data_IF_024516098194
#
_entry.id   IF_024516098194
#
_cell.length_a   1.000
_cell.length_b   1.000
_cell.length_c   1.000
_cell.angle_alpha   90.00
_cell.angle_beta   90.00
_cell.angle_gamma   90.00
#
_symmetry.space_group_name_H-M   'P 1'
#
loop_
_entity.id
_entity.type
_entity.pdbx_description
1 polymer ?
#
# COMPACT_ATOMS: atom_id res chain seq x y z
N UNK A 1 14.47 10.34 20.25
CA UNK A 1 13.37 9.18 20.19
C UNK A 1 13.40 8.68 21.55
N UNK A 2 12.14 8.52 22.69
CA UNK A 2 11.64 7.70 23.54
C UNK A 2 11.95 6.38 23.19
N UNK A 3 11.97 5.82 24.48
CA UNK A 3 11.54 4.19 24.24
C UNK A 3 10.14 3.55 23.97
N UNK A 4 9.57 4.33 24.19
CA UNK A 4 7.75 3.98 23.66
C UNK A 4 7.49 4.39 22.41
N UNK A 5 8.29 5.40 21.62
CA UNK A 5 8.27 6.01 20.04
C UNK A 5 8.95 5.31 19.23
N UNK A 6 10.34 4.35 19.64
CA UNK A 6 10.80 3.49 19.10
C UNK A 6 10.33 2.10 19.07
N UNK A 7 9.36 1.84 19.68
CA UNK A 7 8.46 0.85 20.12
C UNK A 7 7.53 1.09 19.03
N UNK A 8 6.86 2.22 19.05
CA UNK A 8 5.36 2.63 18.06
C UNK A 8 5.93 2.37 16.55
N UNK A 9 7.37 3.03 16.51
CA UNK A 9 7.74 3.27 14.65
C UNK A 9 7.69 2.06 14.30
N UNK A 10 8.54 1.15 15.63
CA UNK A 10 9.17 -0.41 14.75
C UNK A 10 7.59 -1.29 15.07
N UNK A 11 6.62 -1.48 15.53
CA UNK A 11 5.20 -1.83 15.28
C UNK A 11 4.66 -1.76 14.32
N UNK A 12 4.82 -0.04 14.26
CA UNK A 12 3.74 0.61 13.00
C UNK A 12 4.27 0.21 11.62
N UNK A 13 5.48 -0.14 11.69
CA UNK A 13 6.45 -0.20 10.86
C UNK A 13 6.26 -1.69 9.88
N UNK A 14 6.63 -2.51 11.16
CA UNK A 14 5.85 -4.03 10.96
C UNK A 14 4.65 -4.22 10.23
N UNK A 15 3.58 -3.73 11.34
CA UNK A 15 2.13 -3.36 10.59
C UNK A 15 1.63 -2.78 8.78
N UNK A 16 2.78 -1.63 8.46
CA UNK A 16 2.56 -1.57 7.42
C UNK A 16 3.14 -2.38 6.54
N UNK A 17 4.56 -2.84 6.56
CA UNK A 17 4.82 -4.09 5.46
C UNK A 17 4.07 -4.83 5.55
N UNK A 18 3.59 -5.64 6.82
CA UNK A 18 2.53 -6.88 6.33
C UNK A 18 1.23 -6.44 5.63
N UNK A 19 1.12 -5.28 5.68
CA UNK A 19 -0.66 -4.98 5.34
C UNK A 19 0.24 -4.85 3.18
N UNK A 20 0.94 -4.18 3.14
CA UNK A 20 1.69 -4.10 2.03
C UNK A 20 1.74 -5.25 1.46
N UNK A 21 2.57 -6.76 2.06
CA UNK A 21 2.34 -8.04 1.75
C UNK A 21 1.32 -8.41 1.04
N UNK A 22 0.08 -8.40 2.12
CA UNK A 22 -0.88 -8.60 1.83
C UNK A 22 -1.70 -7.91 0.58
N UNK A 23 -1.73 -6.77 0.66
CA UNK A 23 -3.10 -6.34 -0.38
C UNK A 23 -1.50 -5.92 -1.58
N UNK A 24 -0.51 -6.35 -1.78
CA UNK A 24 0.04 -6.79 -3.07
C UNK A 24 -0.64 -7.98 -3.83
N UNK A 25 -0.45 -8.79 -2.94
CA UNK A 25 -1.12 -10.17 -3.48
C UNK A 25 -2.43 -10.18 -3.95
N UNK A 26 -3.51 -9.38 -3.27
CA UNK A 26 -4.27 -9.16 -3.03
C UNK A 26 -5.00 -8.61 -4.34
N UNK A 27 -4.31 -7.86 -4.90
CA UNK A 27 -4.29 -6.42 -6.17
C UNK A 27 -4.01 -7.66 -7.33
N UNK A 28 -2.92 -8.23 -7.14
CA UNK A 28 -2.43 -9.23 -8.18
C UNK A 28 -2.98 -10.11 -8.94
N UNK A 29 -3.62 -11.03 -7.79
CA UNK A 29 -5.00 -11.59 -8.06
C UNK A 29 -6.05 -11.24 -8.93
N UNK A 30 -6.67 -10.00 -8.27
CA UNK A 30 -7.66 -9.08 -8.93
C UNK A 30 -7.34 -8.95 -10.18
N UNK A 31 -5.80 -8.23 -10.57
CA UNK A 31 -5.74 -8.18 -11.66
C UNK A 31 -5.53 -9.47 -12.68
N UNK A 32 -5.15 -10.58 -11.84
CA UNK A 32 -5.19 -11.73 -13.06
C UNK A 32 -6.69 -12.34 -13.64
N UNK A 33 -8.08 -11.66 -12.64
CA UNK A 33 -8.83 -12.17 -13.50
C UNK A 33 -9.70 -11.75 -13.84
N UNK A 34 -9.27 -10.37 -14.22
CA UNK A 34 -9.60 -9.51 -15.25
C UNK A 34 -9.44 -9.62 -16.85
N UNK A 35 -10.12 -10.09 -17.86
CA UNK A 35 -9.30 -9.88 -19.11
C UNK A 35 -9.29 -8.78 -19.36
N UNK A 36 -7.99 -8.59 -20.29
CA UNK A 36 -7.17 -7.43 -20.66
C UNK A 36 -8.44 -6.90 -21.96
N UNK A 37 -9.23 -6.12 -21.85
CA UNK A 37 -10.25 -5.44 -22.64
C UNK A 37 -9.85 -4.27 -23.45
N UNK A 38 -10.94 -3.54 -24.19
CA UNK A 38 -10.36 -2.18 -25.15
C UNK A 38 -11.12 -0.92 -24.52
N UNK A 39 -10.67 -0.61 -23.34
CA UNK A 39 -10.72 0.40 -23.08
C UNK A 39 -12.16 0.30 -21.69
N UNK A 40 -12.68 -0.45 -21.46
CA UNK A 40 -13.74 -1.40 -20.80
C UNK A 40 -13.49 -0.59 -19.24
N UNK A 41 -14.41 -0.66 -18.14
CA UNK A 41 -14.69 -0.08 -17.20
C UNK A 41 -13.60 -1.51 -15.97
N UNK A 42 -13.32 -2.64 -16.60
CA UNK A 42 -12.60 -3.89 -16.51
C UNK A 42 -11.11 -3.68 -16.46
N UNK A 43 -10.56 -2.87 -17.46
CA UNK A 43 -9.64 -2.44 -18.02
C UNK A 43 -8.52 -1.35 -16.46
N UNK A 44 -9.47 -0.58 -16.50
CA UNK A 44 -9.39 0.27 -15.24
C UNK A 44 -9.04 -0.60 -14.25
N UNK A 45 -10.01 -1.52 -13.66
CA UNK A 45 -9.77 -2.28 -12.17
C UNK A 45 -8.91 -2.65 -12.65
N UNK A 46 -8.12 -3.41 -13.70
CA UNK A 46 -7.39 -4.56 -13.80
C UNK A 46 -5.78 -3.50 -13.66
N UNK A 47 -5.64 -2.84 -14.26
CA UNK A 47 -5.09 -1.31 -14.50
C UNK A 47 -3.91 -1.11 -12.86
N UNK A 48 -5.56 -0.14 -12.39
CA UNK A 48 -5.67 -0.17 -10.51
C UNK A 48 -5.10 -1.49 -10.04
N UNK A 49 -5.37 -2.77 -10.43
CA UNK A 49 -5.06 -3.99 -9.34
C UNK A 49 -3.56 -3.87 -9.68
N UNK A 50 -2.69 -3.74 -10.62
CA UNK A 50 -1.29 -4.09 -11.31
C UNK A 50 -0.41 -2.64 -10.73
N UNK A 51 -0.69 -1.58 -11.20
CA UNK A 51 -0.30 -0.56 -10.03
C UNK A 51 -0.52 -1.00 -8.89
N UNK A 52 -1.38 -0.99 -7.49
CA UNK A 52 -1.05 -1.01 -6.37
C UNK A 52 -0.23 -2.65 -5.93
N UNK A 53 -0.53 -3.80 -6.97
CA UNK A 53 0.24 -4.70 -6.31
C UNK A 53 1.84 -4.12 -6.69
N UNK A 54 2.10 -3.66 -7.28
CA UNK A 54 3.74 -3.27 -7.71
C UNK A 54 4.19 -2.55 -6.80
N UNK A 55 3.08 -1.43 -6.12
CA UNK A 55 3.79 0.09 -5.45
C UNK A 55 3.93 -0.98 -4.29
N UNK A 56 2.68 -1.45 -3.72
CA UNK A 56 2.65 -2.06 -2.32
C UNK A 56 4.21 -3.75 -2.20
N UNK A 57 4.35 -4.55 -3.37
CA UNK A 57 5.18 -5.27 -2.99
C UNK A 57 6.40 -4.02 -2.92
N UNK A 58 6.93 -3.38 -3.93
CA UNK A 58 8.50 -2.16 -3.50
C UNK A 58 7.80 -1.55 -2.06
N UNK A 59 6.80 -1.19 -1.79
CA UNK A 59 6.71 -0.58 -0.11
C UNK A 59 7.03 -1.61 1.32
N UNK A 60 6.55 -2.91 0.83
CA UNK A 60 6.78 -3.92 1.66
C UNK A 60 8.73 -4.38 1.87
N UNK A 61 8.82 -4.16 0.32
CA UNK A 61 10.61 -4.73 0.58
C UNK A 61 11.40 -3.47 1.26
N UNK A 62 11.07 -2.13 1.20
CA UNK A 62 11.70 -1.13 1.45
C UNK A 62 11.62 -0.83 3.18
N UNK A 63 10.09 -1.57 3.57
CA UNK A 63 9.88 -1.62 5.20
C UNK A 63 10.36 -2.70 5.78
N UNK A 64 10.92 -4.06 4.96
CA UNK A 64 10.72 -5.26 5.60
C UNK A 64 12.66 -5.13 5.26
N UNK A 65 13.28 -4.29 4.56
CA UNK A 65 14.80 -4.22 4.67
C UNK A 65 15.41 -3.55 5.61
N UNK A 66 16.73 -3.50 6.34
CA UNK A 66 17.55 -3.05 7.10
C UNK A 66 18.24 -2.18 6.71
N UNK A 67 18.05 -0.66 7.66
CA UNK A 67 18.16 0.68 8.26
C UNK A 67 19.00 1.53 7.19
N UNK A 68 19.08 0.89 5.55
CA UNK A 68 20.27 2.29 5.28
C UNK A 68 19.02 2.73 3.94
N UNK A 69 18.30 2.93 3.94
CA UNK A 69 16.86 3.56 3.47
C UNK A 69 16.70 4.86 4.10
N UNK A 70 17.27 6.19 3.23
CA UNK A 70 16.51 7.87 4.15
C UNK A 70 15.28 7.75 4.33
N UNK A 71 14.94 8.36 5.24
CA UNK A 71 13.99 8.61 5.86
C UNK A 71 12.82 9.27 4.77
N UNK A 72 13.48 10.18 4.28
CA UNK A 72 12.70 10.86 3.72
C UNK A 72 12.16 9.96 2.04
N UNK A 73 13.27 8.93 1.60
CA UNK A 73 12.68 8.51 0.62
C UNK A 73 11.54 7.09 1.28
N UNK A 74 11.92 6.57 2.52
CA UNK A 74 10.86 5.63 3.31
C UNK A 74 9.36 6.27 3.02
N UNK A 75 9.53 7.82 3.20
CA UNK A 75 8.23 9.08 3.36
C UNK A 75 7.71 8.83 2.12
N UNK A 76 8.45 9.52 1.41
CA UNK A 76 7.64 9.28 -0.39
C UNK A 76 7.38 8.15 -0.90
N UNK A 77 7.81 6.99 -0.52
CA UNK A 77 7.24 5.44 -1.09
C UNK A 77 6.34 5.62 0.03
N UNK A 78 6.11 5.28 0.65
CA UNK A 78 4.51 5.39 1.49
C UNK A 78 3.59 6.14 1.68
N UNK A 79 4.05 7.09 1.62
CA UNK A 79 2.71 8.03 0.96
C UNK A 79 2.34 7.82 -0.48
N UNK A 80 3.00 7.44 -1.73
CA UNK A 80 2.66 7.25 -2.51
C UNK A 80 2.22 6.06 -2.70
N UNK A 81 2.35 5.34 -1.93
CA UNK A 81 1.77 3.68 -1.38
C UNK A 81 0.13 3.73 -0.82
N UNK A 82 0.18 4.82 -0.11
CA UNK A 82 -1.33 5.46 0.62
C UNK A 82 -2.00 5.69 -0.57
N UNK A 83 -1.71 6.88 -1.12
CA UNK A 83 -2.63 6.92 -2.11
C UNK A 83 -3.13 6.08 -3.37
N UNK A 84 -2.23 5.08 -3.95
CA UNK A 84 -2.47 4.20 -4.61
C UNK A 84 -3.65 3.48 -4.29
N UNK A 85 -3.20 2.29 -2.84
CA UNK A 85 -3.89 2.12 -2.44
C UNK A 85 -5.74 2.41 -2.18
N UNK A 86 -5.55 3.64 -1.74
CA UNK A 86 -6.45 5.00 -1.69
C UNK A 86 -8.01 4.48 -2.86
N UNK A 87 -6.57 4.85 -4.04
CA UNK A 87 -7.29 4.92 -5.38
C UNK A 87 -7.65 3.64 -6.07
N UNK A 88 -7.29 2.10 -5.79
CA UNK A 88 -7.44 1.24 -5.81
C UNK A 88 -8.98 0.78 -5.51
N UNK A 89 -8.49 0.81 -4.24
CA UNK A 89 -9.92 0.80 -3.09
C UNK A 89 -11.20 1.35 -3.84
N UNK A 90 -11.31 2.62 -3.80
CA UNK A 90 -12.66 2.85 -4.95
C UNK A 90 -12.56 2.50 -6.43
N UNK A 91 -11.52 2.04 -7.08
CA UNK A 91 -11.90 2.00 -7.95
C UNK A 91 -12.53 0.15 -8.47
N UNK A 92 -12.31 -0.60 -7.22
CA UNK A 92 -12.35 -1.83 -6.80
C UNK A 92 -14.26 -1.83 -6.38
N UNK A 93 -14.36 -0.94 -5.59
CA UNK A 93 -16.12 -0.41 -4.91
C UNK A 93 -17.19 -0.93 -6.04
N UNK A 94 -16.60 -0.23 -7.44
CA UNK A 94 -17.73 -0.41 -8.54
C UNK A 94 -17.57 -1.70 -9.06
N UNK A 95 -17.21 -2.64 -9.18
CA UNK A 95 -16.79 -3.85 -9.38
C UNK A 95 -17.26 -4.80 -8.81
N UNK A 96 -18.44 -6.03 -9.23
CA UNK A 96 -18.59 -7.01 -8.62
C UNK A 96 -17.32 -7.73 -8.15
N UNK A 97 -17.11 -8.63 -7.31
CA UNK A 97 -16.44 -9.58 -6.64
C UNK A 97 -15.41 -8.91 -6.49
N UNK A 98 -15.05 -7.53 -6.21
CA UNK A 98 -13.74 -7.26 -5.76
C UNK A 98 -13.88 -6.54 -4.10
N UNK A 99 -14.87 -6.59 -3.34
CA UNK A 99 -15.21 -5.80 -2.21
C UNK A 99 -14.33 -6.58 -1.49
N UNK A 100 -13.38 -7.59 -1.08
CA UNK A 100 -12.50 -8.30 -0.63
C UNK A 100 -10.86 -7.36 -0.69
N UNK A 101 -11.18 -7.20 -2.19
CA UNK A 101 -9.77 -6.36 -2.43
C UNK A 101 -9.47 -5.16 -2.04
N UNK A 102 -10.90 -4.32 -2.18
CA UNK A 102 -11.14 -3.10 -1.75
C UNK A 102 -11.13 -2.44 -0.32
N UNK A 103 -11.48 -3.79 0.65
CA UNK A 103 -11.17 -3.71 2.08
C UNK A 103 -9.26 -3.76 2.18
N UNK A 104 -8.86 -4.53 1.98
CA UNK A 104 -7.48 -4.98 1.54
C UNK A 104 -6.94 -3.67 1.31
N UNK A 105 -7.08 -2.95 0.41
CA UNK A 105 -6.48 -1.70 -0.20
C UNK A 105 -6.68 -0.51 1.03
N UNK A 106 -8.02 -0.97 1.29
CA UNK A 106 -7.90 0.74 2.65
C UNK A 106 -7.33 -0.30 4.16
N UNK A 107 -7.06 -1.03 4.21
CA UNK A 107 -6.44 -1.71 5.57
C UNK A 107 -5.22 -1.17 5.31
N UNK A 108 -3.95 -1.31 3.82
CA UNK A 108 -3.45 -0.91 3.12
C UNK A 108 -2.86 0.31 3.93
N UNK A 109 -3.64 1.46 2.90
CA UNK A 109 -4.00 2.68 3.35
C UNK A 109 -4.13 3.49 4.31
N UNK A 110 -4.85 2.33 5.75
CA UNK A 110 -4.71 3.02 7.06
C UNK A 110 -3.37 2.83 7.52
N UNK A 111 -2.56 1.83 7.46
CA UNK A 111 -1.18 0.85 8.10
C UNK A 111 -0.25 2.08 7.39
N UNK A 112 -0.17 2.58 6.09
CA UNK A 112 0.74 3.57 5.62
C UNK A 112 0.83 4.40 6.64
N UNK A 113 -0.36 5.27 6.58
CA UNK A 113 -1.06 6.58 7.59
C UNK A 113 -0.28 6.43 8.90
N UNK A 114 -0.89 5.14 9.79
CA UNK A 114 -0.14 5.43 10.82
C UNK A 114 1.20 4.99 10.93
N UNK A 115 2.00 4.54 9.92
CA UNK A 115 3.23 4.02 9.76
C UNK A 115 4.19 5.55 9.82
N UNK A 116 3.33 6.86 8.82
CA UNK A 116 3.79 7.62 8.13
C UNK A 116 3.68 8.92 9.44
N UNK A 117 2.71 8.72 10.19
CA UNK A 117 2.28 9.47 11.59
C UNK A 117 3.56 9.05 12.79
N UNK A 118 4.36 7.98 12.39
CA UNK A 118 5.67 7.86 13.74
C UNK A 118 7.07 8.60 12.81
N UNK A 119 7.41 8.43 11.71
CA UNK A 119 8.23 9.18 10.90
C UNK A 119 8.59 10.44 11.71
N UNK A 120 10.27 11.12 11.87
CA UNK A 120 10.82 12.50 12.03
C UNK A 120 9.16 13.38 10.82
N UNK A 121 9.13 14.68 11.63
CA UNK A 121 8.95 15.76 10.61
C UNK A 121 10.03 16.45 9.72
N UNK A 122 9.72 16.48 8.29
CA UNK A 122 10.63 16.89 7.85
C UNK A 122 10.87 18.53 7.72
N UNK A 123 11.79 18.89 7.92
CA UNK A 123 11.94 20.01 8.12
C UNK A 123 12.71 20.67 6.58
N UNK A 124 11.77 21.26 5.72
CA UNK A 124 12.10 22.06 4.91
C UNK A 124 13.14 23.26 5.03
#
# INVERSE_FOLDING_TARGET
MSQQELYRYLEDRFACAQACAECSRACAVRASLVDPGDGTPEELVRRKGVICAEVCDATSRVLSEDSQTDEATVRAQVEWCRQVCAEAAHAFDGHPGAERTAEVCRACARACTDFLGTLTPSVS
#
